data_IF_818901448167
#
_entry.id   IF_818901448167
#
_cell.length_a   1.000
_cell.length_b   1.000
_cell.length_c   1.000
_cell.angle_alpha   90.00
_cell.angle_beta   90.00
_cell.angle_gamma   90.00
#
_symmetry.space_group_name_H-M   'P 1'
#
loop_
_entity.id
_entity.type
_entity.pdbx_description
1 polymer ?
#
# COMPACT_ATOMS: atom_id res chain seq x y z
N UNK A 1 -6.16 20.02 -17.99
CA UNK A 1 -6.86 21.38 -17.92
C UNK A 1 -7.42 21.84 -16.78
N UNK A 2 -7.06 21.70 -15.16
CA UNK A 2 -8.29 22.80 -14.93
C UNK A 2 -7.39 23.44 -13.48
N UNK A 3 -7.02 24.65 -13.80
CA UNK A 3 -5.49 25.68 -13.22
C UNK A 3 -6.28 26.49 -11.99
N UNK A 4 -5.91 26.35 -11.12
CA UNK A 4 -5.90 27.75 -10.08
C UNK A 4 -7.01 28.33 -9.74
N UNK A 5 -7.55 28.22 -8.86
CA UNK A 5 -8.66 29.76 -7.63
C UNK A 5 -8.90 28.55 -6.65
N UNK A 6 -7.99 28.57 -5.49
CA UNK A 6 -8.20 28.14 -3.91
C UNK A 6 -7.18 28.28 -3.81
N UNK A 7 -6.03 29.20 -3.65
CA UNK A 7 -5.43 29.83 -2.07
C UNK A 7 -5.14 31.33 -1.99
N UNK A 8 -6.07 32.11 -1.61
CA UNK A 8 -5.87 32.99 -0.95
C UNK A 8 -6.71 33.94 -0.09
N UNK A 9 -6.69 33.41 1.18
CA UNK A 9 -7.71 34.31 2.07
C UNK A 9 -7.35 33.68 3.71
N UNK A 10 -6.07 33.82 4.16
CA UNK A 10 -5.89 34.27 5.45
C UNK A 10 -5.07 35.40 5.46
N UNK A 11 -5.73 36.58 6.38
CA UNK A 11 -5.27 37.11 7.19
C UNK A 11 -6.02 38.57 7.12
N UNK A 12 -6.99 38.31 8.33
CA UNK A 12 -8.20 39.41 8.92
C UNK A 12 -8.89 39.09 10.01
N UNK A 13 -8.96 39.79 10.98
CA UNK A 13 -9.42 39.83 11.96
C UNK A 13 -9.43 39.01 13.77
N UNK A 14 -8.95 39.34 14.05
CA UNK A 14 -8.83 39.04 15.50
C UNK A 14 -8.53 40.33 16.27
N UNK A 15 -10.26 40.71 16.49
CA UNK A 15 -10.52 41.45 17.43
C UNK A 15 -11.72 41.04 18.28
N UNK A 16 -11.80 41.09 19.38
CA UNK A 16 -12.54 41.27 20.45
C UNK A 16 -13.98 40.91 20.81
N UNK A 17 -13.71 39.82 21.50
CA UNK A 17 -15.03 40.34 22.14
C UNK A 17 -14.38 39.31 23.83
N UNK A 18 -14.45 39.74 24.82
CA UNK A 18 -14.33 39.77 26.01
C UNK A 18 -15.07 40.36 26.98
N UNK A 19 -16.04 39.51 28.03
CA UNK A 19 -17.00 40.18 28.76
C UNK A 19 -18.36 39.88 28.60
N UNK A 20 -18.98 38.83 29.08
CA UNK A 20 -19.87 38.85 29.87
C UNK A 20 -20.25 37.44 30.71
N UNK A 21 -19.82 37.24 32.14
CA UNK A 21 -21.06 36.33 32.93
C UNK A 21 -20.20 36.09 33.65
N UNK A 22 -19.48 36.89 34.99
CA UNK A 22 -18.97 36.46 36.32
C UNK A 22 -20.74 36.19 36.85
N UNK A 23 -20.27 35.53 38.11
CA UNK A 23 -21.07 34.93 39.23
C UNK A 23 -22.10 33.74 39.20
N UNK A 24 -21.37 32.57 39.30
CA UNK A 24 -21.57 31.69 39.96
C UNK A 24 -20.22 30.76 40.46
N UNK A 25 -19.48 31.01 41.51
CA UNK A 25 -18.60 30.05 42.04
C UNK A 25 -18.70 29.59 43.23
N UNK A 26 -19.25 28.64 43.97
CA UNK A 26 -19.57 27.76 44.95
C UNK A 26 -19.55 26.35 45.05
N UNK A 27 -18.30 25.69 45.47
CA UNK A 27 -18.15 24.07 45.67
C UNK A 27 -18.74 23.33 44.58
N UNK A 28 -17.59 22.57 44.06
CA UNK A 28 -17.44 21.45 43.91
C UNK A 28 -15.69 21.15 43.72
N UNK A 29 -14.70 20.94 44.46
CA UNK A 29 -13.74 20.45 44.30
C UNK A 29 -13.42 19.33 43.33
N UNK A 30 -13.62 19.37 42.06
CA UNK A 30 -12.61 18.18 41.13
C UNK A 30 -11.92 18.59 40.52
N UNK A 31 -10.99 17.26 40.84
CA UNK A 31 -9.37 17.64 40.07
C UNK A 31 -9.53 17.60 39.07
N UNK A 32 -7.79 18.65 38.76
CA UNK A 32 -7.75 18.89 37.07
C UNK A 32 -7.58 17.73 35.98
N UNK A 33 -8.45 17.61 35.48
CA UNK A 33 -8.80 16.78 34.66
C UNK A 33 -7.46 16.93 33.33
N UNK A 34 -6.79 16.29 33.34
CA UNK A 34 -5.64 16.33 32.43
C UNK A 34 -6.18 16.32 30.95
N UNK A 35 -6.38 16.95 30.44
CA UNK A 35 -6.22 17.60 29.04
C UNK A 35 -6.00 16.20 27.77
N UNK A 36 -6.42 15.15 28.31
CA UNK A 36 -5.84 13.71 27.58
C UNK A 36 -5.75 14.08 26.08
N UNK A 37 -4.27 14.57 25.51
CA UNK A 37 -4.35 14.74 23.98
C UNK A 37 -4.52 13.72 22.83
N UNK A 38 -5.37 12.51 23.08
CA UNK A 38 -5.23 11.39 22.99
C UNK A 38 -6.87 11.10 22.12
N UNK A 39 -7.63 12.09 21.92
CA UNK A 39 -8.93 12.09 20.88
C UNK A 39 -8.24 13.00 19.74
N UNK A 40 -9.04 11.98 18.30
CA UNK A 40 -9.11 12.66 17.40
C UNK A 40 -10.20 13.82 17.43
N UNK A 41 -9.46 15.02 16.61
CA UNK A 41 -10.46 16.19 16.84
C UNK A 41 -11.54 16.32 15.93
N UNK A 42 -12.54 16.27 15.97
CA UNK A 42 -13.72 16.79 15.69
C UNK A 42 -12.92 17.18 13.79
N UNK A 43 -12.70 18.66 13.85
CA UNK A 43 -11.66 18.61 12.50
C UNK A 43 -11.21 17.85 11.43
N UNK A 44 -10.52 17.18 12.47
CA UNK A 44 -9.40 16.05 11.47
C UNK A 44 -10.33 15.25 11.01
N UNK A 45 -11.49 14.08 12.02
CA UNK A 45 -12.40 13.86 10.92
C UNK A 45 -12.97 14.00 9.80
N UNK A 46 -13.60 15.50 10.12
CA UNK A 46 -13.87 15.74 8.94
C UNK A 46 -13.32 16.06 7.67
N UNK A 47 -11.64 16.45 7.85
CA UNK A 47 -11.33 16.70 6.79
C UNK A 47 -10.38 15.28 6.13
N UNK A 48 -10.80 13.98 7.00
CA UNK A 48 -10.28 12.75 6.64
C UNK A 48 -11.36 11.98 5.50
N UNK A 49 -12.72 12.37 6.59
CA UNK A 49 -14.18 11.86 5.14
C UNK A 49 -13.72 12.74 4.41
N UNK A 50 -13.62 13.96 4.08
CA UNK A 50 -13.60 14.95 3.14
C UNK A 50 -12.33 13.98 1.81
N UNK A 51 -11.43 13.81 2.53
CA UNK A 51 -10.49 13.30 1.46
C UNK A 51 -10.62 11.48 0.86
N UNK A 52 -11.54 10.63 2.12
CA UNK A 52 -11.96 9.51 1.78
C UNK A 52 -13.30 9.62 0.88
N UNK A 53 -13.90 10.63 0.71
CA UNK A 53 -15.15 11.01 -0.33
C UNK A 53 -14.81 11.51 -1.41
N UNK A 54 -13.41 12.48 -1.64
CA UNK A 54 -13.17 12.79 -3.05
C UNK A 54 -12.10 11.79 -4.36
N UNK A 55 -11.32 10.89 -3.47
CA UNK A 55 -10.74 10.10 -4.12
C UNK A 55 -10.45 8.79 -3.54
N UNK A 56 -11.28 7.64 -2.72
CA UNK A 56 -11.06 6.80 -2.28
C UNK A 56 -10.14 5.70 -3.02
N UNK A 57 -8.98 5.48 -3.86
CA UNK A 57 -8.58 4.61 -4.77
C UNK A 57 -7.02 5.58 -4.72
N UNK A 58 -7.38 6.86 -4.47
CA UNK A 58 -5.95 7.63 -4.35
C UNK A 58 -5.41 7.45 -3.23
N UNK A 59 -6.65 7.57 -1.89
CA UNK A 59 -6.57 7.05 -0.86
C UNK A 59 -6.00 5.41 -0.37
N UNK A 60 -6.47 4.71 -0.82
CA UNK A 60 -6.26 3.19 -1.19
C UNK A 60 -4.66 2.88 -1.26
N UNK A 61 -4.47 3.89 -2.42
CA UNK A 61 -3.00 3.46 -2.94
C UNK A 61 -1.87 4.63 -2.33
N UNK A 62 -2.14 4.99 -1.54
CA UNK A 62 -1.16 6.10 -0.42
C UNK A 62 -1.35 4.99 0.98
N UNK A 63 -2.07 4.58 1.33
CA UNK A 63 -2.03 3.97 2.68
C UNK A 63 -1.24 2.89 2.34
N UNK A 64 -1.81 1.79 0.95
CA UNK A 64 -0.50 0.69 0.33
C UNK A 64 0.55 0.99 0.88
N UNK A 65 1.38 2.35 -0.24
CA UNK A 65 2.44 2.68 -0.08
C UNK A 65 3.14 2.47 1.34
N UNK A 66 2.54 3.36 2.27
CA UNK A 66 2.54 3.25 3.75
C UNK A 66 2.90 1.87 4.41
N UNK A 67 1.62 1.46 4.05
CA UNK A 67 1.82 -0.27 4.74
C UNK A 67 2.84 -1.03 4.22
N UNK A 68 2.99 -1.29 2.84
CA UNK A 68 4.32 -1.53 2.54
C UNK A 68 5.37 -1.07 3.39
N UNK A 69 6.08 0.34 3.13
CA UNK A 69 7.22 0.73 4.02
C UNK A 69 6.57 0.31 5.06
N UNK A 70 6.36 0.63 5.88
CA UNK A 70 6.40 -0.03 7.55
C UNK A 70 6.54 -1.51 7.60
N UNK A 71 5.67 -2.45 6.45
CA UNK A 71 5.92 -3.96 6.57
C UNK A 71 7.28 -4.26 6.29
N UNK A 72 8.08 -2.78 5.84
CA UNK A 72 9.64 -3.49 5.23
C UNK A 72 10.85 -3.59 6.47
N UNK A 73 11.31 -5.11 6.57
CA UNK A 73 12.57 -4.70 7.62
C UNK A 73 13.06 -3.42 7.76
N UNK A 74 13.18 -2.25 6.76
CA UNK A 74 14.06 -1.39 6.63
C UNK A 74 12.88 0.02 7.44
N UNK A 75 11.88 -0.23 8.29
CA UNK A 75 10.40 0.66 7.90
C UNK A 75 11.23 2.27 9.07
N UNK A 76 11.96 1.97 9.94
CA UNK A 76 12.39 3.51 10.29
C UNK A 76 12.99 4.15 8.91
N UNK A 77 13.98 3.74 8.24
CA UNK A 77 14.35 4.67 6.87
C UNK A 77 13.64 4.82 6.22
N UNK A 78 12.45 4.39 5.95
CA UNK A 78 11.68 4.44 4.76
C UNK A 78 10.15 4.71 5.04
N UNK A 79 9.86 5.07 6.91
CA UNK A 79 8.52 5.38 6.63
C UNK A 79 8.96 7.03 6.97
N UNK A 80 9.06 7.91 5.85
CA UNK A 80 9.47 9.23 6.14
C UNK A 80 8.47 9.82 4.64
N UNK A 81 7.26 10.74 5.73
CA UNK A 81 7.43 11.44 7.14
C UNK A 81 7.21 10.33 7.78
N UNK A 82 7.40 10.33 9.31
CA UNK A 82 6.68 9.40 10.58
C UNK A 82 5.56 10.35 10.97
N UNK A 83 4.42 9.32 11.62
CA UNK A 83 3.80 10.24 12.09
C UNK A 83 3.69 10.55 13.78
N UNK A 84 4.00 12.00 13.62
CA UNK A 84 4.29 12.46 15.02
C UNK A 84 3.58 12.05 16.34
N UNK A 85 2.19 11.92 16.32
CA UNK A 85 1.42 11.06 17.29
C UNK A 85 2.07 9.62 17.67
N UNK A 86 2.69 9.13 17.03
CA UNK A 86 3.48 7.76 17.12
C UNK A 86 4.37 7.92 17.60
N UNK A 87 4.98 8.39 17.76
CA UNK A 87 6.49 9.13 18.25
C UNK A 87 6.38 8.56 20.14
N UNK A 88 7.22 8.10 20.73
CA UNK A 88 7.54 7.83 22.18
C UNK A 88 7.79 8.95 22.86
N UNK A 89 7.88 9.03 23.87
CA UNK A 89 8.17 10.13 25.19
C UNK A 89 9.49 10.71 24.23
N UNK A 90 10.63 10.01 23.93
CA UNK A 90 11.75 10.57 24.03
C UNK A 90 12.04 10.81 21.96
N UNK A 91 10.57 11.21 21.73
CA UNK A 91 10.48 11.54 20.06
C UNK A 91 11.43 10.38 19.02
N UNK A 92 11.28 8.94 19.99
CA UNK A 92 11.70 8.20 18.74
C UNK A 92 10.58 7.02 18.04
N UNK A 93 10.67 6.84 17.11
CA UNK A 93 9.26 6.19 16.30
C UNK A 93 9.36 4.92 17.37
N UNK A 94 7.72 4.83 17.00
CA UNK A 94 7.40 3.88 18.18
C UNK A 94 6.74 2.21 17.07
N UNK A 95 7.69 1.73 16.23
CA UNK A 95 7.02 0.79 15.58
C UNK A 95 5.82 0.07 15.36
N UNK A 96 6.15 -1.14 17.22
CA UNK A 96 5.08 -1.82 17.76
C UNK A 96 3.65 -1.04 17.57
N UNK A 97 3.60 0.19 17.99
CA UNK A 97 2.38 0.93 17.80
C UNK A 97 1.66 1.13 17.05
N UNK A 98 2.35 1.47 15.66
CA UNK A 98 2.23 1.57 14.36
C UNK A 98 1.76 -0.07 13.60
N UNK A 99 2.58 -1.03 13.92
CA UNK A 99 1.90 -2.33 13.63
C UNK A 99 0.84 -2.57 14.18
N UNK A 100 0.60 -2.41 15.26
CA UNK A 100 -0.80 -2.98 16.20
C UNK A 100 -1.98 -2.22 15.61
N UNK A 101 -1.76 -0.47 15.26
CA UNK A 101 -2.75 -0.22 14.60
C UNK A 101 -2.85 -0.22 12.95
N UNK A 102 -1.88 -1.33 12.31
CA UNK A 102 -2.16 -1.92 10.87
C UNK A 102 -2.55 -3.18 11.24
N UNK A 103 -2.46 -3.68 12.02
CA UNK A 103 -3.28 -5.22 12.19
C UNK A 103 -4.92 -4.91 12.39
N UNK A 104 -5.09 -3.59 12.89
CA UNK A 104 -6.77 -3.37 13.64
C UNK A 104 -7.14 -2.60 12.13
N UNK A 105 -6.54 -2.49 10.64
CA UNK A 105 -7.19 -1.78 9.64
C UNK A 105 -8.22 -2.25 8.82
N UNK A 106 -9.21 -1.96 9.04
CA UNK A 106 -10.55 -2.37 8.09
C UNK A 106 -10.32 -1.30 6.62
N UNK A 107 -11.25 -2.34 5.84
CA UNK A 107 -11.51 -1.93 4.75
C UNK A 107 -11.99 -0.15 4.47
N UNK A 108 -11.19 0.83 3.41
CA UNK A 108 -11.71 2.09 3.86
C UNK A 108 -12.78 2.51 3.47
N UNK A 109 -13.65 1.52 2.61
CA UNK A 109 -15.35 1.88 2.84
C UNK A 109 -15.71 1.49 3.78
N UNK A 110 -15.38 0.62 4.62
CA UNK A 110 -15.95 0.49 5.97
C UNK A 110 -15.93 1.28 7.13
N UNK A 111 -14.71 2.00 7.10
CA UNK A 111 -14.37 3.43 7.83
C UNK A 111 -14.47 4.38 7.38
N UNK A 112 -14.91 4.57 6.03
CA UNK A 112 -15.20 5.81 5.50
C UNK A 112 -17.02 5.98 5.97
N UNK A 113 -17.67 4.66 6.10
CA UNK A 113 -18.79 4.26 6.89
C UNK A 113 -19.02 4.74 8.13
N UNK A 114 -18.32 3.90 8.86
CA UNK A 114 -17.95 4.71 9.71
C UNK A 114 -18.07 5.81 10.76
N UNK A 115 -17.59 6.75 9.99
CA UNK A 115 -17.04 8.48 10.03
C UNK A 115 -18.62 8.85 9.71
N UNK A 116 -19.19 8.46 8.48
CA UNK A 116 -20.50 8.74 8.09
C UNK A 116 -21.42 8.42 9.21
N UNK A 117 -21.42 7.33 9.88
CA UNK A 117 -22.64 7.10 11.07
C UNK A 117 -22.23 7.38 12.30
N UNK A 118 -21.13 8.27 12.08
CA UNK A 118 -20.57 8.62 13.46
C UNK A 118 -20.63 7.69 14.62
N UNK A 119 -20.37 6.09 14.02
CA UNK A 119 -20.06 5.20 15.26
C UNK A 119 -18.27 4.96 15.53
N UNK A 120 -17.81 5.99 16.54
CA UNK A 120 -16.21 6.20 16.46
C UNK A 120 -16.16 5.31 18.09
N UNK A 121 -16.07 3.76 17.87
CA UNK A 121 -15.64 2.65 18.76
C UNK A 121 -14.13 3.27 19.17
N UNK A 122 -14.40 3.17 20.41
CA UNK A 122 -12.97 3.86 21.52
C UNK A 122 -11.33 2.75 20.95
N UNK A 123 -11.78 2.09 20.12
CA UNK A 123 -10.49 1.50 19.69
C UNK A 123 -10.01 1.85 18.23
N UNK A 124 -10.78 2.36 17.65
CA UNK A 124 -10.37 3.17 16.43
C UNK A 124 -10.00 4.31 16.17
N UNK A 125 -9.52 5.07 18.12
CA UNK A 125 -8.95 6.45 18.07
C UNK A 125 -7.72 6.26 17.17
N UNK A 126 -7.01 5.29 17.22
CA UNK A 126 -5.39 4.97 16.52
C UNK A 126 -5.34 4.92 15.56
N UNK A 127 -6.48 4.59 14.84
CA UNK A 127 -6.24 4.22 13.31
C UNK A 127 -6.76 5.89 12.92
N UNK A 128 -7.48 6.38 13.05
CA UNK A 128 -8.28 7.42 12.29
C UNK A 128 -6.58 8.68 12.64
N UNK A 129 -6.29 8.41 13.95
CA UNK A 129 -5.10 9.23 13.93
C UNK A 129 -3.83 9.24 13.26
N UNK A 130 -4.45 7.81 12.72
CA UNK A 130 -2.69 7.34 11.52
C UNK A 130 -3.24 7.73 10.32
N UNK A 131 -4.40 7.18 9.60
CA UNK A 131 -5.25 7.97 8.77
C UNK A 131 -5.35 9.26 8.42
N UNK A 132 -5.30 9.94 9.55
CA UNK A 132 -5.28 11.70 9.42
C UNK A 132 -3.78 12.02 9.49
N UNK A 133 -2.91 11.24 9.55
CA UNK A 133 -1.34 11.36 9.27
C UNK A 133 -1.03 11.40 7.62
N UNK A 134 -1.22 9.92 8.01
CA UNK A 134 -0.88 9.34 6.56
C UNK A 134 -2.06 9.85 5.51
N UNK A 135 -3.04 10.08 5.38
CA UNK A 135 -3.86 10.55 3.90
C UNK A 135 -4.34 12.21 3.79
N UNK A 136 -4.11 13.05 5.21
CA UNK A 136 -4.18 14.27 4.98
C UNK A 136 -2.66 15.09 5.70
N UNK A 137 -1.88 14.89 6.42
CA UNK A 137 -0.94 15.58 6.60
C UNK A 137 0.09 15.47 5.61
N UNK A 138 0.47 14.03 5.12
CA UNK A 138 1.52 13.30 4.12
C UNK A 138 0.53 13.86 2.83
N UNK A 139 -0.77 13.88 2.56
CA UNK A 139 -1.59 14.41 1.27
C UNK A 139 -0.98 15.61 1.06
N UNK A 140 -0.73 16.75 2.29
CA UNK A 140 -0.61 18.20 1.93
C UNK A 140 0.42 18.68 1.26
N UNK A 141 1.56 17.41 0.95
CA UNK A 141 2.94 17.43 0.62
C UNK A 141 2.71 17.02 -0.86
N UNK A 142 1.73 15.95 -0.94
CA UNK A 142 1.77 15.21 -2.30
C UNK A 142 0.60 14.87 -2.51
N UNK A 143 -0.45 15.32 -3.57
CA UNK A 143 -1.71 15.06 -3.58
C UNK A 143 -1.81 14.03 -5.14
N UNK A 144 -2.67 12.95 -4.59
CA UNK A 144 -2.39 11.79 -5.58
C UNK A 144 -3.96 11.91 -6.12
N UNK A 145 -4.50 11.60 -7.58
CA UNK A 145 -5.50 11.49 -8.20
C UNK A 145 -5.52 10.33 -9.07
N UNK A 146 -6.46 9.46 -8.76
CA UNK A 146 -6.81 8.80 -9.61
C UNK A 146 -7.14 8.91 -11.13
N UNK A 147 -6.15 8.28 -11.81
CA UNK A 147 -6.54 8.15 -13.47
C UNK A 147 -7.76 7.08 -13.78
N UNK A 148 -8.96 7.89 -14.89
CA UNK A 148 -9.87 6.67 -15.20
C UNK A 148 -9.10 5.97 -16.60
N UNK A 149 -9.67 4.29 -16.51
CA UNK A 149 -9.23 3.93 -17.76
C UNK A 149 -9.00 4.24 -18.97
N UNK A 150 -10.14 5.13 -19.57
CA UNK A 150 -10.50 5.52 -20.80
C UNK A 150 -8.98 7.01 -21.46
N UNK A 151 -8.56 7.49 -19.68
CA UNK A 151 -7.30 8.45 -20.21
C UNK A 151 -5.99 7.98 -20.52
N UNK A 152 -5.94 6.29 -20.32
CA UNK A 152 -4.83 5.45 -20.21
C UNK A 152 -3.90 6.16 -21.65
N UNK A 153 -4.62 6.05 -22.73
CA UNK A 153 -4.01 5.91 -24.04
C UNK A 153 -3.86 7.43 -24.07
N UNK A 154 -4.28 8.39 -23.93
CA UNK A 154 -3.89 9.60 -23.98
C UNK A 154 -2.95 10.17 -22.95
N UNK A 155 -2.81 9.36 -21.67
CA UNK A 155 -1.57 9.73 -21.16
C UNK A 155 -0.06 8.89 -22.17
N UNK A 156 -0.26 7.97 -22.35
CA UNK A 156 0.49 7.30 -23.47
C UNK A 156 1.06 8.20 -24.59
N UNK A 157 0.40 8.48 -24.92
CA UNK A 157 0.07 9.37 -26.67
C UNK A 157 1.07 10.66 -26.32
N UNK A 158 0.63 11.32 -24.54
CA UNK A 158 0.92 12.43 -24.04
C UNK A 158 2.83 12.94 -23.62
N UNK A 159 3.12 11.40 -23.27
CA UNK A 159 4.47 11.11 -22.66
C UNK A 159 4.95 10.39 -23.80
N UNK A 160 5.08 10.33 -24.67
CA UNK A 160 5.20 9.94 -26.44
C UNK A 160 6.08 8.23 -25.62
N UNK A 161 5.34 7.26 -24.97
CA UNK A 161 5.94 6.11 -24.56
C UNK A 161 5.11 4.99 -25.30
N UNK A 162 5.75 4.21 -25.44
CA UNK A 162 5.15 2.64 -26.04
C UNK A 162 4.45 2.53 -25.19
N UNK A 163 2.61 1.58 -25.45
CA UNK A 163 2.00 1.16 -24.29
C UNK A 163 2.70 -0.32 -24.04
N UNK A 164 2.27 -0.33 -22.79
CA UNK A 164 3.30 -1.22 -22.20
C UNK A 164 2.59 -2.88 -22.80
N UNK A 165 3.25 -3.50 -22.62
CA UNK A 165 3.16 -4.71 -22.94
C UNK A 165 2.06 -5.51 -21.69
N UNK A 166 2.21 -5.46 -20.68
CA UNK A 166 1.23 -5.66 -19.70
C UNK A 166 0.39 -4.11 -19.29
N UNK A 167 -0.54 -4.07 -19.49
CA UNK A 167 -1.45 -3.09 -18.97
C UNK A 167 -1.57 -2.84 -17.38
N UNK A 168 -1.26 -1.11 -16.36
CA UNK A 168 -1.28 -1.50 -15.17
C UNK A 168 -3.24 -1.42 -15.05
N UNK A 169 -2.78 -2.02 -13.81
CA UNK A 169 -4.39 -2.09 -13.06
C UNK A 169 -5.07 -0.59 -12.92
N UNK A 170 -4.10 -0.13 -12.38
CA UNK A 170 -4.10 1.74 -12.13
C UNK A 170 -3.28 2.52 -12.37
N UNK A 171 -3.43 3.62 -12.49
CA UNK A 171 -2.42 4.73 -13.04
C UNK A 171 -3.24 6.00 -12.09
N UNK A 172 -2.01 6.36 -11.08
CA UNK A 172 -2.34 7.35 -10.52
C UNK A 172 -1.32 8.54 -10.89
N UNK A 173 -2.00 9.88 -11.03
CA UNK A 173 -1.37 10.74 -11.08
C UNK A 173 -0.93 12.18 -10.08
N UNK A 174 -0.07 12.20 -10.08
CA UNK A 174 0.99 12.52 -8.81
C UNK A 174 1.23 14.38 -9.04
N UNK A 175 0.45 15.09 -7.93
CA UNK A 175 0.56 16.03 -8.65
C UNK A 175 1.25 17.31 -7.07
N UNK A 176 2.33 17.58 -6.82
CA UNK A 176 3.47 17.84 -5.94
C UNK A 176 3.14 18.92 -5.45
N UNK A 177 3.25 19.33 -3.88
CA UNK A 177 3.02 20.48 -3.39
C UNK A 177 4.11 21.30 -3.51
N UNK A 178 3.84 23.22 -4.11
CA UNK A 178 4.56 23.86 -3.65
C UNK A 178 5.78 24.28 -2.46
N UNK A 179 4.55 23.74 -1.34
CA UNK A 179 4.86 24.26 -0.14
C UNK A 179 6.18 22.95 0.22
N UNK A 180 6.34 22.03 -0.46
CA UNK A 180 7.91 21.07 0.11
C UNK A 180 8.94 21.72 -0.63
N UNK A 181 9.97 21.34 0.22
CA UNK A 181 11.61 21.89 -0.35
C UNK A 181 11.62 21.56 -1.13
N UNK A 182 11.94 20.23 -1.36
CA UNK A 182 12.40 18.99 -2.77
C UNK A 182 11.71 19.41 -4.24
N UNK A 183 10.21 19.98 -3.85
CA UNK A 183 9.54 20.90 -5.13
C UNK A 183 10.20 21.92 -5.76
N UNK A 184 10.50 22.41 -4.45
CA UNK A 184 11.02 23.95 -5.44
C UNK A 184 12.29 24.01 -5.55
N UNK A 185 13.14 23.18 -4.70
CA UNK A 185 14.28 22.55 -5.36
C UNK A 185 14.50 21.78 -6.90
N UNK A 186 13.78 21.12 -6.99
CA UNK A 186 12.80 20.73 -8.79
C UNK A 186 12.86 21.89 -9.72
N UNK A 187 11.81 22.41 -9.01
CA UNK A 187 11.02 23.90 -10.00
C UNK A 187 12.36 24.62 -10.43
N UNK A 188 13.36 25.13 -9.46
CA UNK A 188 14.15 25.72 -9.79
C UNK A 188 15.45 25.09 -10.68
N UNK A 189 15.61 23.70 -10.48
CA UNK A 189 16.53 23.17 -11.64
C UNK A 189 15.89 22.95 -13.35
N UNK A 190 14.38 23.04 -12.95
CA UNK A 190 13.41 22.70 -14.27
C UNK A 190 13.48 23.76 -15.16
N UNK A 191 13.42 25.17 -14.49
CA UNK A 191 13.60 26.13 -15.40
C UNK A 191 14.97 26.25 -15.89
N UNK A 192 16.25 25.59 -15.24
CA UNK A 192 17.40 26.22 -16.05
C UNK A 192 17.72 24.68 -16.84
N UNK A 193 17.24 23.21 -17.02
CA UNK A 193 17.93 22.54 -17.48
C UNK A 193 16.68 21.82 -18.28
N UNK A 194 17.50 20.98 -19.35
CA UNK A 194 15.90 20.40 -19.98
C UNK A 194 15.68 18.99 -19.50
N UNK A 195 14.19 18.95 -19.02
CA UNK A 195 13.86 17.85 -18.43
C UNK A 195 13.29 16.50 -19.77
N UNK A 196 13.72 15.38 -18.94
CA UNK A 196 13.45 14.02 -19.57
C UNK A 196 12.54 13.35 -18.97
N UNK A 197 11.93 11.92 -19.10
CA UNK A 197 11.29 11.29 -18.39
C UNK A 197 11.44 9.73 -18.50
N UNK A 198 11.86 9.31 -17.36
CA UNK A 198 12.22 7.92 -17.06
C UNK A 198 11.66 7.31 -16.07
N UNK A 199 11.60 6.11 -16.09
CA UNK A 199 10.55 5.14 -15.67
C UNK A 199 11.51 4.41 -14.36
N UNK A 200 11.09 4.11 -13.28
CA UNK A 200 12.04 3.48 -11.68
C UNK A 200 10.67 2.20 -11.32
N UNK A 201 11.61 1.32 -11.84
CA UNK A 201 11.34 -0.02 -11.05
C UNK A 201 11.88 -0.64 -9.81
N UNK A 202 11.64 0.11 -8.84
CA UNK A 202 12.10 -0.55 -7.41
C UNK A 202 11.04 -0.82 -6.38
N UNK A 203 11.78 -1.14 -5.49
CA UNK A 203 10.47 -1.74 -4.32
C UNK A 203 9.66 -0.69 -3.99
N UNK A 204 8.56 -1.47 -3.59
CA UNK A 204 7.28 -0.83 -3.00
C UNK A 204 7.43 -0.19 -1.71
N UNK A 205 8.22 -0.36 -0.91
CA UNK A 205 8.47 0.16 0.32
C UNK A 205 9.58 1.36 0.26
N UNK A 206 10.03 1.51 -0.69
CA UNK A 206 11.16 2.70 -1.06
C UNK A 206 10.07 3.82 -1.94
N UNK A 207 9.24 3.74 -2.42
CA UNK A 207 8.26 4.64 -3.09
C UNK A 207 7.50 5.61 -2.03
N UNK A 208 7.09 5.14 -0.62
CA UNK A 208 6.56 6.18 -0.36
C UNK A 208 7.26 7.32 0.58
N UNK A 209 8.26 6.86 1.18
CA UNK A 209 9.54 8.11 1.22
C UNK A 209 9.86 8.70 -0.03
N UNK A 210 9.78 8.35 -1.42
CA UNK A 210 10.77 8.95 -2.92
C UNK A 210 9.23 10.31 -2.96
N UNK A 211 7.96 9.99 -2.98
CA UNK A 211 6.80 10.08 -3.08
C UNK A 211 6.54 11.36 -1.96
N UNK A 212 6.70 10.93 -0.30
CA UNK A 212 6.07 12.21 0.14
C UNK A 212 7.11 13.44 0.36
N UNK A 213 8.75 12.74 0.72
CA UNK A 213 9.66 13.71 1.18
C UNK A 213 10.50 14.09 -0.61
N UNK A 214 10.86 13.19 -1.36
CA UNK A 214 11.11 13.66 -2.31
C UNK A 214 12.79 12.60 -2.41
N UNK A 215 13.33 12.31 -1.32
CA UNK A 215 14.39 11.38 -0.93
C UNK A 215 14.61 10.34 -1.72
N UNK A 216 16.17 10.32 -2.21
CA UNK A 216 16.64 8.70 -2.34
C UNK A 216 16.16 7.43 -1.72
N UNK A 217 16.08 6.41 -2.24
CA UNK A 217 16.22 5.25 -1.58
C UNK A 217 17.48 4.90 -0.70
N UNK A 218 17.63 4.98 0.49
CA UNK A 218 18.51 5.36 1.33
C UNK A 218 20.38 5.76 1.13
N UNK A 219 19.92 6.94 0.42
CA UNK A 219 20.56 7.88 -0.38
C UNK A 219 22.00 6.88 -1.17
N UNK A 220 20.98 6.21 -1.83
CA UNK A 220 21.83 5.62 -2.95
C UNK A 220 21.79 5.85 -4.57
N UNK A 221 22.35 5.59 -5.46
CA UNK A 221 22.06 6.47 -6.57
C UNK A 221 21.20 5.14 -7.34
N UNK A 222 19.78 6.18 -7.80
CA UNK A 222 18.92 5.11 -8.74
C UNK A 222 19.17 5.44 -9.89
N UNK A 223 18.12 3.73 -10.60
CA UNK A 223 18.82 3.75 -11.90
C UNK A 223 17.42 4.03 -12.50
N UNK A 224 17.29 4.68 -13.48
CA UNK A 224 16.04 4.78 -14.11
C UNK A 224 15.99 4.20 -15.32
N UNK A 225 14.86 3.92 -16.18
CA UNK A 225 14.60 2.66 -17.71
C UNK A 225 14.13 4.03 -18.51
N UNK A 226 14.20 3.34 -19.83
CA UNK A 226 14.00 4.25 -20.68
C UNK A 226 12.69 3.85 -20.94
N UNK A 227 12.05 2.59 -21.03
CA UNK A 227 10.98 1.93 -21.33
C UNK A 227 10.61 1.68 -20.05
N UNK A 228 8.99 1.18 -20.30
CA UNK A 228 8.05 0.83 -18.76
C UNK A 228 8.58 -0.67 -18.70
N UNK A 229 8.42 -1.54 -19.48
CA UNK A 229 8.76 -3.26 -19.72
C UNK A 229 10.15 -3.42 -19.10
N UNK A 230 11.10 -2.59 -18.61
CA UNK A 230 12.71 -2.54 -19.14
C UNK A 230 11.84 -2.44 -17.26
N UNK A 231 11.69 -1.32 -16.89
CA UNK A 231 11.44 -1.10 -15.51
C UNK A 231 10.46 -2.03 -14.57
N UNK A 232 9.21 -2.94 -14.90
CA UNK A 232 8.49 -4.09 -14.74
C UNK A 232 9.05 -5.10 -14.26
N UNK A 233 10.58 -5.45 -15.36
CA UNK A 233 11.52 -6.09 -15.35
C UNK A 233 12.04 -6.81 -14.17
N UNK A 234 12.47 -5.14 -13.33
CA UNK A 234 12.90 -5.09 -12.45
C UNK A 234 12.60 -4.88 -11.03
N UNK A 235 11.03 -4.33 -11.15
CA UNK A 235 10.20 -4.32 -10.30
C UNK A 235 9.46 -5.33 -9.56
N UNK A 236 10.34 -5.86 -8.30
CA UNK A 236 9.92 -7.05 -7.36
C UNK A 236 8.26 -6.52 -6.87
N UNK A 237 7.25 -7.44 -6.56
CA UNK A 237 5.95 -7.65 -6.38
C UNK A 237 6.13 -7.71 -4.22
N UNK A 238 5.50 -6.33 -4.34
CA UNK A 238 5.60 -6.10 -2.76
C UNK A 238 4.97 -6.62 -1.58
N UNK A 239 4.54 -7.40 -1.05
CA UNK A 239 3.50 -7.15 0.06
C UNK A 239 2.47 -5.90 0.35
N UNK A 240 1.62 -5.65 0.15
CA UNK A 240 0.83 -4.32 0.14
C UNK A 240 -0.16 -4.63 1.26
N UNK A 241 -1.20 -3.72 1.78
CA UNK A 241 -2.57 -3.59 2.45
C UNK A 241 -3.09 -4.80 2.46
N UNK A 242 -3.18 -5.74 3.07
CA UNK A 242 -4.11 -7.02 2.50
C UNK A 242 -5.62 -6.26 2.42
N UNK A 243 -6.42 -5.86 2.54
CA UNK A 243 -7.84 -5.06 2.67
C UNK A 243 -7.54 -4.02 1.35
N UNK A 244 -6.48 -3.49 0.53
CA UNK A 244 -6.63 -2.54 -0.14
C UNK A 244 -6.83 -3.17 -1.41
N UNK A 245 -7.75 -1.98 -2.42
CA UNK A 245 -8.37 -2.05 -3.66
C UNK A 245 -7.87 -2.66 -4.60
N UNK A 246 -6.24 -2.05 -4.96
CA UNK A 246 -5.31 -2.06 -5.44
C UNK A 246 -4.60 -3.68 -5.45
N UNK A 247 -4.79 -4.27 -4.59
CA UNK A 247 -4.69 -5.44 -4.36
C UNK A 247 -3.55 -5.80 -3.19
N UNK A 248 -3.57 -7.36 -2.70
CA UNK A 248 -2.51 -7.68 -1.66
C UNK A 248 -1.31 -7.16 -2.11
N UNK A 249 -1.14 -7.70 -3.37
CA UNK A 249 0.09 -8.22 -3.75
C UNK A 249 0.14 -7.02 -4.87
N UNK A 250 1.53 -5.93 -5.04
CA UNK A 250 1.17 -4.70 -5.68
C UNK A 250 2.60 -4.83 -6.50
N UNK A 251 3.24 -4.84 -7.57
CA UNK A 251 4.14 -4.26 -8.25
C UNK A 251 3.85 -2.96 -8.30
N UNK A 252 4.81 -1.63 -8.44
CA UNK A 252 4.54 -0.56 -8.93
C UNK A 252 6.01 0.48 -9.72
N UNK A 253 5.30 0.81 -11.14
CA UNK A 253 6.53 1.37 -11.85
C UNK A 253 5.98 3.56 -11.36
N UNK A 254 7.43 4.41 -11.48
CA UNK A 254 6.93 5.05 -11.27
C UNK A 254 7.84 6.11 -12.26
N UNK A 255 7.02 6.89 -12.87
CA UNK A 255 7.46 7.42 -14.28
C UNK A 255 7.65 9.30 -13.43
N UNK A 256 8.82 9.00 -13.62
CA UNK A 256 9.86 9.93 -13.30
C UNK A 256 10.31 11.19 -14.30
N UNK A 257 9.98 12.34 -13.79
CA UNK A 257 10.38 13.64 -14.77
C UNK A 257 11.74 13.61 -14.30
N UNK A 258 13.21 13.74 -14.76
CA UNK A 258 14.52 14.43 -13.61
C UNK A 258 15.21 15.74 -15.10
N UNK A 259 15.70 16.40 -14.32
CA UNK A 259 16.09 17.31 -14.80
C UNK A 259 18.12 16.96 -15.56
N UNK A 260 18.28 16.98 -16.62
CA UNK A 260 19.48 16.66 -17.27
C UNK A 260 20.60 17.77 -16.69
N UNK A 261 20.95 17.78 -15.43
CA UNK A 261 22.28 18.02 -15.20
C UNK A 261 23.54 16.73 -15.54
N UNK A 262 24.65 17.64 -15.96
CA UNK A 262 25.61 16.70 -16.50
C UNK A 262 26.47 16.27 -15.44
N UNK A 263 26.45 16.58 -13.96
CA UNK A 263 27.38 16.27 -12.95
C UNK A 263 26.53 15.21 -12.25
N UNK A 264 25.26 15.30 -12.19
CA UNK A 264 24.65 14.06 -11.49
C UNK A 264 23.64 13.05 -12.14
N UNK A 265 23.67 13.49 -13.39
CA UNK A 265 23.03 12.70 -14.19
C UNK A 265 23.90 11.49 -14.62
N UNK A 266 24.56 10.73 -15.05
CA UNK A 266 25.33 10.15 -15.79
C UNK A 266 24.14 8.83 -16.40
N UNK A 267 24.41 8.97 -17.73
CA UNK A 267 23.68 8.18 -18.80
C UNK A 267 25.03 7.08 -19.21
N UNK A 268 24.67 5.63 -19.05
CA UNK A 268 25.20 5.14 -19.13
C UNK A 268 25.17 4.77 -20.85
N UNK A 269 26.27 4.47 -21.97
CA UNK A 269 25.39 4.18 -23.10
C UNK A 269 25.75 2.71 -23.55
N UNK A 270 25.85 1.84 -22.66
CA UNK A 270 26.18 0.30 -22.88
C UNK A 270 24.69 -0.47 -22.60
N UNK A 271 23.90 0.15 -21.34
CA UNK A 271 22.47 0.14 -20.82
C UNK A 271 21.86 0.96 -20.95
N UNK A 272 20.46 1.05 -21.94
CA UNK A 272 19.48 1.82 -22.11
C UNK A 272 18.87 2.42 -20.02
N UNK A 273 20.15 3.16 -19.42
CA UNK A 273 19.20 3.23 -18.11
C UNK A 273 20.52 4.56 -17.66
N UNK A 274 19.45 5.50 -16.59
CA UNK A 274 20.06 7.00 -16.65
C UNK A 274 20.04 6.69 -14.76
N UNK A 275 21.47 6.56 -14.61
CA UNK A 275 21.46 6.72 -13.35
C UNK A 275 21.69 8.16 -12.41
N UNK A 276 20.58 8.39 -11.71
CA UNK A 276 20.74 9.91 -11.12
C UNK A 276 21.55 9.84 -9.74
N UNK A 277 22.64 10.53 -9.11
CA UNK A 277 22.86 10.53 -7.99
C UNK A 277 22.01 11.47 -6.55
N UNK A 278 21.26 12.55 -7.35
CA UNK A 278 20.52 13.06 -6.26
C UNK A 278 19.11 13.26 -6.44
N UNK A 279 18.58 13.36 -5.06
CA UNK A 279 17.07 13.50 -4.70
C UNK A 279 16.61 15.01 -5.67
N UNK A 280 17.05 15.80 -5.68
CA UNK A 280 16.66 17.19 -5.94
C UNK A 280 16.46 17.15 -7.54
N UNK A 281 16.88 16.62 -8.29
CA UNK A 281 17.02 16.42 -9.55
C UNK A 281 15.42 15.36 -10.06
N UNK A 282 14.78 14.68 -9.56
CA UNK A 282 13.64 13.56 -9.70
C UNK A 282 12.59 14.67 -9.58
N UNK A 283 11.59 14.52 -9.92
CA UNK A 283 10.26 14.16 -9.51
C UNK A 283 9.26 13.56 -10.26
N UNK A 284 8.37 12.60 -8.72
CA UNK A 284 7.47 11.76 -9.37
C UNK A 284 6.07 12.54 -10.26
N UNK A 285 5.74 11.83 -11.35
CA UNK A 285 4.77 12.37 -11.93
C UNK A 285 3.73 11.51 -12.60
N UNK A 286 3.74 10.23 -12.49
CA UNK A 286 3.04 9.13 -12.20
C UNK A 286 3.77 8.03 -11.87
N UNK A 287 2.24 7.04 -11.06
CA UNK A 287 2.38 5.62 -10.37
C UNK A 287 1.73 4.79 -11.20
N UNK A 288 2.15 3.77 -11.69
CA UNK A 288 1.89 2.77 -12.75
C UNK A 288 1.49 1.31 -11.81
N UNK A 289 0.36 1.13 -11.00
CA UNK A 289 0.29 0.13 -10.30
C UNK A 289 -0.33 -1.24 -10.84
N UNK A 290 0.34 -2.59 -10.71
CA UNK A 290 0.48 -3.67 -10.95
C UNK A 290 -0.26 -4.39 -10.26
N UNK A 291 -1.48 -4.30 -9.83
CA UNK A 291 -1.90 -5.12 -8.46
C UNK A 291 -2.78 -6.38 -8.78
N UNK A 292 -2.54 -7.33 -8.23
CA UNK A 292 -3.07 -8.35 -8.12
C UNK A 292 -3.95 -9.06 -7.26
N UNK A 293 -4.85 -9.05 -7.45
CA UNK A 293 -6.32 -9.04 -6.66
C UNK A 293 -6.52 -10.82 -6.33
N UNK A 294 -6.62 -10.99 -5.22
CA UNK A 294 -7.21 -12.27 -5.02
C UNK A 294 -8.12 -12.27 -5.49
N UNK A 295 -9.05 -11.73 -5.92
CA UNK A 295 -10.70 -12.25 -6.42
C UNK A 295 -9.82 -12.67 -8.45
N UNK A 296 -9.32 -12.29 -8.84
CA UNK A 296 -8.73 -12.48 -10.17
C UNK A 296 -8.34 -13.84 -9.94
N UNK A 297 -7.39 -14.07 -8.88
CA UNK A 297 -7.14 -15.67 -8.62
C UNK A 297 -7.67 -16.45 -8.11
N UNK A 298 -9.14 -15.79 -7.61
CA UNK A 298 -11.06 -17.11 -6.84
C UNK A 298 -11.21 -16.99 -8.62
N UNK A 299 -11.09 -16.27 -9.81
CA UNK A 299 -11.82 -16.06 -11.32
C UNK A 299 -10.92 -17.22 -11.94
N UNK A 300 -9.32 -17.04 -11.62
CA UNK A 300 -8.49 -17.72 -12.34
C UNK A 300 -8.26 -19.40 -11.71
N UNK A 301 -9.02 -19.41 -10.73
CA UNK A 301 -9.02 -20.69 -9.59
C UNK A 301 -10.20 -21.49 -10.00
N UNK A 302 -11.48 -20.86 -10.04
CA UNK A 302 -12.55 -20.80 -10.95
C UNK A 302 -12.59 -21.57 -12.33
N UNK A 303 -11.80 -21.10 -13.05
CA UNK A 303 -11.87 -21.19 -14.48
C UNK A 303 -10.54 -22.60 -14.19
N UNK A 304 -10.08 -23.35 -13.04
CA UNK A 304 -9.69 -25.03 -13.17
C UNK A 304 -11.20 -25.36 -13.70
N UNK A 305 -11.03 -26.65 -14.44
CA UNK A 305 -11.90 -27.59 -14.75
C UNK A 305 -12.62 -28.29 -13.57
N UNK A 306 -13.80 -27.68 -13.35
CA UNK A 306 -14.26 -28.63 -11.87
C UNK A 306 -14.01 -29.99 -12.11
N UNK A 307 -13.15 -30.54 -11.16
CA UNK A 307 -13.12 -32.09 -11.32
C UNK A 307 -14.16 -32.48 -10.85
N UNK A 308 -14.65 -32.75 -11.95
CA UNK A 308 -16.13 -33.97 -11.89
C UNK A 308 -15.73 -35.39 -11.27
N UNK A 309 -15.83 -35.12 -9.97
CA UNK A 309 -15.64 -36.91 -8.87
C UNK A 309 -17.25 -37.59 -9.86
N UNK A 310 -16.72 -38.41 -10.98
CA UNK A 310 -17.71 -39.46 -11.17
C UNK A 310 -17.80 -40.14 -9.92
N UNK A 311 -18.47 -40.42 -8.75
CA UNK A 311 -19.02 -40.64 -7.94
C UNK A 311 -19.18 -42.16 -7.83
N UNK A 312 -20.22 -42.62 -9.15
CA UNK A 312 -20.10 -44.11 -9.38
C UNK A 312 -18.99 -44.70 -9.70
N UNK A 313 -18.40 -44.13 -10.61
CA UNK A 313 -16.72 -44.67 -10.51
C UNK A 313 -16.32 -44.79 -9.65
N UNK A 314 -15.93 -43.66 -8.81
CA UNK A 314 -15.20 -44.04 -7.39
C UNK A 314 -16.01 -45.22 -6.40
N UNK A 315 -17.45 -45.34 -6.48
CA UNK A 315 -17.69 -46.57 -5.61
C UNK A 315 -17.23 -47.79 -6.07
N UNK A 316 -17.16 -47.87 -7.78
CA UNK A 316 -17.17 -49.05 -8.46
C UNK A 316 -15.57 -48.99 -8.35
N UNK A 317 -14.69 -48.51 -8.11
CA UNK A 317 -13.28 -48.27 -8.18
C UNK A 317 -13.47 -49.12 -6.48
N UNK A 318 -13.71 -48.25 -5.61
CA UNK A 318 -13.52 -48.99 -3.96
C UNK A 318 -14.41 -50.04 -3.77
N UNK A 319 -15.35 -50.64 -4.39
CA UNK A 319 -16.05 -52.00 -4.82
C UNK A 319 -14.99 -53.05 -5.23
N UNK A 320 -14.17 -52.83 -6.07
CA UNK A 320 -13.45 -53.70 -7.05
C UNK A 320 -12.23 -53.67 -5.70
N UNK A 321 -11.45 -52.81 -5.10
CA UNK A 321 -10.57 -53.00 -3.91
C UNK A 321 -10.84 -52.92 -2.70
N UNK A 322 -11.66 -53.71 -2.33
CA UNK A 322 -12.12 -54.23 -1.41
C UNK A 322 -11.46 -54.39 0.10
N UNK A 323 -10.47 -55.85 -0.57
CA UNK A 323 -9.82 -56.38 0.09
C UNK A 323 -8.58 -55.25 0.45
N UNK A 324 -8.14 -54.50 -0.22
CA UNK A 324 -6.73 -53.38 -0.42
C UNK A 324 -7.08 -52.58 0.93
N UNK A 325 -8.33 -52.11 0.82
CA UNK A 325 -8.75 -51.11 1.51
C UNK A 325 -9.19 -51.41 3.19
N UNK A 326 -9.25 -52.89 3.18
CA UNK A 326 -9.50 -53.71 4.30
C UNK A 326 -8.21 -53.59 4.95
N UNK A 327 -7.69 -54.22 4.52
CA UNK A 327 -6.10 -54.46 4.62
C UNK A 327 -5.12 -53.10 5.43
N UNK A 328 -5.36 -51.73 4.53
CA UNK A 328 -4.93 -51.02 4.92
C UNK A 328 -5.56 -49.85 6.22
N UNK A 329 -6.72 -50.56 6.45
CA UNK A 329 -7.66 -50.33 7.71
C UNK A 329 -7.17 -51.48 8.42
N UNK A 330 -6.30 -52.40 8.24
CA UNK A 330 -6.44 -52.72 9.45
C UNK A 330 -5.28 -52.75 10.15
N UNK A 331 -4.57 -52.40 9.26
CA UNK A 331 -2.92 -51.94 8.92
C UNK A 331 -3.00 -50.63 10.38
N UNK A 332 -3.33 -49.59 9.24
CA UNK A 332 -4.08 -48.45 10.43
C UNK A 332 -4.78 -49.07 11.82
N UNK A 333 -5.15 -49.26 12.13
CA UNK A 333 -5.91 -49.91 13.91
C UNK A 333 -5.04 -50.85 14.37
N UNK A 334 -4.22 -51.73 13.89
CA UNK A 334 -2.89 -52.07 14.43
C UNK A 334 -1.64 -51.36 14.59
N UNK A 335 -1.32 -50.34 13.84
CA UNK A 335 -0.83 -48.87 14.06
C UNK A 335 -1.03 -48.19 15.69
N UNK A 336 -2.21 -48.11 15.69
CA UNK A 336 -3.01 -47.09 16.76
C UNK A 336 -3.17 -48.26 17.99
N UNK A 337 -3.06 -49.02 17.94
CA UNK A 337 -2.99 -49.92 19.57
C UNK A 337 -1.15 -49.90 19.78
N UNK A 338 -0.32 -50.15 19.08
CA UNK A 338 1.04 -50.07 20.07
C UNK A 338 1.55 -48.39 19.86
N UNK A 339 1.70 -48.23 21.62
CA UNK A 339 1.99 -47.36 22.00
C UNK A 339 3.77 -46.85 21.73
N UNK A 340 4.00 -47.37 20.48
CA UNK A 340 4.99 -45.82 20.48
C UNK A 340 5.00 -45.50 18.60
N UNK A 341 3.47 -45.75 18.02
CA UNK A 341 3.07 -45.63 16.45
C UNK A 341 3.24 -44.56 16.23
N UNK A 342 4.11 -43.11 16.54
CA UNK A 342 3.88 -41.44 16.16
C UNK A 342 4.23 -41.85 14.58
N UNK A 343 5.56 -42.93 14.72
CA UNK A 343 6.15 -42.46 13.15
C UNK A 343 6.27 -42.99 11.89
N UNK A 344 5.37 -43.92 12.68
CA UNK A 344 4.39 -45.18 11.08
C UNK A 344 3.62 -44.41 10.93
N UNK A 345 2.58 -43.81 11.56
CA UNK A 345 1.59 -43.44 11.12
C UNK A 345 1.85 -42.17 10.37
N UNK A 346 2.45 -41.54 9.92
CA UNK A 346 3.14 -39.94 9.39
C UNK A 346 3.56 -40.86 8.07
N UNK A 347 4.35 -41.64 7.56
CA UNK A 347 5.04 -42.41 7.18
C UNK A 347 4.11 -43.00 5.96
N UNK A 348 3.20 -44.08 6.42
CA UNK A 348 1.83 -44.26 5.88
C UNK A 348 0.82 -43.18 5.69
N UNK A 349 0.68 -42.41 6.16
CA UNK A 349 -0.15 -40.78 5.66
C UNK A 349 0.32 -40.65 4.41
N UNK A 350 1.65 -40.26 4.56
CA UNK A 350 2.51 -39.06 3.64
C UNK A 350 2.27 -40.04 2.06
N UNK A 351 2.32 -42.05 2.45
CA UNK A 351 2.60 -42.64 1.30
C UNK A 351 1.37 -42.66 0.48
N UNK A 352 0.43 -42.88 1.17
CA UNK A 352 -1.32 -43.04 1.32
C UNK A 352 -1.68 -41.78 0.19
N UNK A 353 -1.46 -40.68 0.64
CA UNK A 353 -1.78 -39.56 -0.24
C UNK A 353 -1.26 -39.73 -1.26
N UNK A 354 0.37 -40.19 -1.40
CA UNK A 354 0.97 -40.16 -2.74
C UNK A 354 0.69 -40.99 -3.95
N UNK A 355 -0.33 -42.53 -2.79
CA UNK A 355 -0.93 -43.10 -3.91
C UNK A 355 -2.23 -42.76 -4.29
N UNK A 356 -2.70 -42.06 -3.51
CA UNK A 356 -4.00 -41.14 -3.91
C UNK A 356 -4.23 -40.38 -4.79
N UNK A 357 -3.03 -39.65 -4.61
CA UNK A 357 -2.50 -38.77 -5.92
C UNK A 357 -2.43 -39.20 -7.46
N UNK A 358 -1.83 -40.41 -7.22
CA UNK A 358 -1.96 -41.14 -8.74
C UNK A 358 -2.64 -42.02 -9.13
N UNK A 359 -4.09 -42.26 -8.66
CA UNK A 359 -4.57 -43.00 -8.92
C UNK A 359 -5.98 -42.29 -9.10
N UNK A 360 -6.01 -41.01 -9.02
CA UNK A 360 -7.02 -40.04 -9.30
C UNK A 360 -6.63 -39.06 -9.81
N UNK A 361 -5.82 -39.23 -11.10
CA UNK A 361 -5.46 -38.70 -12.18
C UNK A 361 -5.24 -39.79 -13.07
N UNK A 362 -6.67 -40.25 -14.19
CA UNK A 362 -5.73 -41.07 -15.37
C UNK A 362 -5.47 -39.60 -16.03
N UNK A 363 -4.47 -39.62 -16.27
CA UNK A 363 -4.08 -38.80 -17.86
C UNK A 363 -4.94 -39.16 -18.85
#
# INVERSE_FOLDING_TARGET
>A
MKLLSFLDNSHAVEVSICQTLSNAANSCALLPFARTKNTPTVKQLYKLQKHLESDLLACDARLSLFVAAANSYRCESLLCPFPEDFLDSKQRPNMNAIFDVIADFDRLEFILQQILTGNYSSGHKNVFKLLYAVLVKHGERVALSTLQPCEFEELYTHLKISAPSTPPTQIFEVTPSLKCAHTKAYSSLRDQYPVKIGFYGGKLEELYSMLTVGCLPLDEPIRLFCNVDDALSQSQYGSSWGASRCGALLSCVAVVEFAVMPTLVIKDEEQRHVIVHDADCIQISYLLFFGKSFTQYETALMLQPRVYVDWDATFRWLASKKYAISLGVYLMMLSMSMSSGRGVLYRLATSGIYAIRKGFLPI
#
